data_IF_958987031697
#
_entry.id   IF_958987031697
#
_cell.length_a   1.000
_cell.length_b   1.000
_cell.length_c   1.000
_cell.angle_alpha   90.00
_cell.angle_beta   90.00
_cell.angle_gamma   90.00
#
_symmetry.space_group_name_H-M   'P 1'
#
loop_
_entity.id
_entity.type
_entity.pdbx_description
1 polymer ?
#
# COMPACT_ATOMS: atom_id res chain seq x y z
N UNK A 1 -0.64 -6.95 19.71
CA UNK A 1 -0.34 -7.27 17.87
C UNK A 1 0.21 -5.43 17.77
N UNK A 2 1.39 -5.36 17.63
CA UNK A 2 2.00 -4.00 17.08
C UNK A 2 1.58 -3.52 16.01
N UNK A 3 0.29 -2.36 15.32
CA UNK A 3 -0.40 -2.32 14.09
C UNK A 3 0.08 -1.18 13.93
N UNK A 4 0.56 -0.32 12.96
CA UNK A 4 0.75 1.24 12.83
C UNK A 4 2.88 0.70 12.17
N UNK A 5 3.18 2.38 12.45
CA UNK A 5 4.68 2.62 11.77
C UNK A 5 5.45 1.81 13.58
N UNK A 6 6.54 1.66 13.05
CA UNK A 6 7.59 1.49 14.31
C UNK A 6 7.41 2.28 15.44
N UNK A 7 6.53 3.30 16.09
CA UNK A 7 6.25 3.86 16.90
C UNK A 7 5.05 4.02 17.25
N UNK A 8 4.17 3.39 16.57
CA UNK A 8 2.67 3.86 16.40
C UNK A 8 2.01 4.95 16.09
N UNK A 9 2.89 5.70 15.18
CA UNK A 9 2.78 6.69 14.67
C UNK A 9 1.80 6.70 13.21
N UNK A 10 1.54 7.59 12.33
CA UNK A 10 0.33 7.57 11.12
C UNK A 10 1.50 6.45 10.15
N UNK A 11 0.64 5.93 9.45
CA UNK A 11 1.65 5.27 8.44
C UNK A 11 2.91 5.69 7.24
N UNK A 12 3.51 5.46 7.54
CA UNK A 12 4.75 6.08 6.46
C UNK A 12 4.85 5.95 5.25
N UNK A 13 4.13 5.22 4.64
CA UNK A 13 3.98 4.99 3.19
C UNK A 13 3.89 5.84 2.51
N UNK A 14 4.70 6.52 1.35
CA UNK A 14 4.67 7.38 0.57
C UNK A 14 3.27 7.95 -0.13
N UNK A 15 2.27 6.99 0.10
CA UNK A 15 0.95 6.78 -0.58
C UNK A 15 0.01 7.60 0.11
N UNK A 16 0.37 7.73 1.31
CA UNK A 16 -0.35 8.05 3.04
C UNK A 16 0.30 9.55 3.01
N UNK A 17 1.27 9.98 2.56
CA UNK A 17 2.13 11.47 2.99
C UNK A 17 1.90 12.53 2.14
N UNK A 18 1.00 12.70 1.37
CA UNK A 18 0.87 13.74 0.88
C UNK A 18 -0.09 14.91 1.54
N UNK A 19 -0.06 15.92 1.53
CA UNK A 19 -0.27 16.87 2.35
C UNK A 19 -1.65 17.28 2.13
N UNK A 20 -2.30 16.65 1.22
CA UNK A 20 -3.74 16.73 1.19
C UNK A 20 -4.58 15.55 1.78
N UNK A 21 -4.11 14.89 2.19
CA UNK A 21 -4.92 13.82 3.19
C UNK A 21 -4.49 13.66 4.51
N UNK A 22 -5.41 13.33 5.03
CA UNK A 22 -5.43 13.03 6.68
C UNK A 22 -4.46 12.38 7.34
N UNK A 23 -3.68 11.94 8.28
CA UNK A 23 -2.67 11.14 8.78
C UNK A 23 -3.35 9.66 8.87
N UNK A 24 -3.19 8.82 8.18
CA UNK A 24 -3.17 7.09 8.15
C UNK A 24 -3.23 6.15 9.36
N UNK A 25 -4.05 6.35 10.42
CA UNK A 25 -3.48 5.69 11.22
C UNK A 25 -3.49 6.53 12.75
N UNK A 26 -3.04 5.59 13.68
CA UNK A 26 -2.71 4.18 13.83
C UNK A 26 -4.48 3.40 13.94
N UNK A 27 -4.20 2.20 13.18
CA UNK A 27 -5.53 1.43 12.40
C UNK A 27 -5.43 0.29 13.66
N UNK A 28 -6.70 -0.10 13.83
CA UNK A 28 -7.06 -1.50 14.97
C UNK A 28 -7.09 -2.73 14.41
N UNK A 29 -7.04 -2.81 13.26
CA UNK A 29 -7.91 -3.65 11.88
C UNK A 29 -7.40 -3.32 10.22
N UNK A 30 -7.20 -3.83 9.58
CA UNK A 30 -7.32 -4.24 8.54
C UNK A 30 -8.68 -3.36 7.89
N UNK A 31 -9.80 -3.68 8.05
CA UNK A 31 -11.16 -2.88 7.70
C UNK A 31 -11.13 -1.72 8.21
N UNK A 32 -10.29 -0.77 9.01
CA UNK A 32 -10.35 0.30 9.26
C UNK A 32 -9.32 1.05 8.51
N UNK A 33 -8.18 0.86 7.91
CA UNK A 33 -7.28 0.98 7.09
C UNK A 33 -8.15 0.96 5.52
N UNK A 34 -9.16 0.23 5.03
CA UNK A 34 -9.71 0.06 4.30
C UNK A 34 -10.89 0.72 3.77
N UNK A 35 -11.67 1.31 4.98
CA UNK A 35 -12.16 2.77 5.92
C UNK A 35 -12.06 3.94 5.58
N UNK A 36 -10.17 4.06 6.01
CA UNK A 36 -9.77 5.10 5.86
C UNK A 36 -9.40 5.41 4.30
N UNK A 37 -8.97 4.40 3.52
CA UNK A 37 -8.89 4.71 2.38
C UNK A 37 -10.28 5.45 1.38
N UNK A 38 -10.98 4.77 1.86
CA UNK A 38 -12.55 5.24 1.45
C UNK A 38 -12.94 6.29 1.63
N UNK A 39 -13.04 6.96 3.14
CA UNK A 39 -13.42 8.02 3.25
C UNK A 39 -12.41 9.08 3.02
N UNK A 40 -10.99 8.49 2.68
CA UNK A 40 -10.22 9.70 1.61
C UNK A 40 -10.65 10.06 0.34
N UNK A 41 -11.04 8.84 -0.21
CA UNK A 41 -11.50 9.08 -1.56
C UNK A 41 -12.79 9.84 -1.48
N UNK A 42 -13.79 9.46 -0.94
CA UNK A 42 -15.41 9.97 -0.98
C UNK A 42 -15.24 11.55 -0.77
N UNK A 43 -13.90 12.05 0.50
CA UNK A 43 -13.85 13.54 0.67
C UNK A 43 -13.76 14.17 -0.46
N UNK A 44 -12.86 13.83 -1.18
CA UNK A 44 -12.26 14.08 -2.43
C UNK A 44 -12.98 15.11 -3.64
N UNK A 45 -14.07 13.72 -3.88
CA UNK A 45 -15.22 13.69 -4.89
C UNK A 45 -16.69 14.36 -4.05
N UNK A 46 -16.33 14.66 -2.87
CA UNK A 46 -17.76 14.95 -1.94
C UNK A 46 -18.27 16.28 -3.00
N UNK A 47 -17.60 17.13 -4.10
CA UNK A 47 -17.96 18.62 -4.82
C UNK A 47 -18.90 17.58 -5.77
N UNK A 48 -18.35 16.44 -6.44
CA UNK A 48 -19.54 16.02 -7.29
C UNK A 48 -20.33 15.37 -7.50
N UNK A 49 -20.82 15.61 -5.35
CA UNK A 49 -22.52 14.50 -5.16
C UNK A 49 -22.95 15.48 -4.26
N UNK A 50 -23.39 16.60 -5.11
CA UNK A 50 -23.77 17.54 -3.85
C UNK A 50 -24.93 17.28 -3.05
N UNK A 51 -25.38 17.70 -1.78
CA UNK A 51 -26.87 17.13 -1.19
C UNK A 51 -26.64 16.08 -0.84
N UNK A 52 -25.30 15.39 -1.12
CA UNK A 52 -25.38 13.29 -0.16
C UNK A 52 -24.39 13.48 0.64
N UNK A 53 -24.57 13.26 2.13
CA UNK A 53 -23.92 12.59 2.14
C UNK A 53 -22.65 11.64 2.17
N UNK A 54 -21.32 11.73 3.11
CA UNK A 54 -20.02 10.82 2.40
C UNK A 54 -20.43 9.43 2.61
N UNK A 55 -21.66 8.49 3.65
CA UNK A 55 -22.04 7.04 3.46
C UNK A 55 -22.81 6.98 2.13
N UNK A 56 -23.51 8.06 1.48
CA UNK A 56 -24.30 7.44 0.35
C UNK A 56 -23.43 7.90 -0.95
N UNK A 57 -22.35 8.46 -1.18
CA UNK A 57 -20.99 7.88 -2.38
C UNK A 57 -20.69 6.58 -2.44
N UNK A 58 -20.49 6.75 -3.51
CA UNK A 58 -20.38 5.20 -3.46
C UNK A 58 -18.83 4.98 -3.64
N UNK A 59 -18.21 3.73 -3.15
CA UNK A 59 -16.65 3.41 -3.53
C UNK A 59 -16.70 2.17 -4.14
N UNK A 60 -16.56 2.36 -5.29
CA UNK A 60 -16.91 0.59 -5.95
C UNK A 60 -15.41 -0.26 -6.16
N UNK A 61 -14.54 0.00 -5.18
CA UNK A 61 -13.46 -1.03 -5.35
C UNK A 61 -13.19 -1.40 -3.56
N UNK A 62 -14.24 -0.93 -2.69
CA UNK A 62 -14.27 -1.06 -1.07
C UNK A 62 -14.04 -2.52 -0.93
N UNK A 63 -15.78 -3.07 -1.79
CA UNK A 63 -15.83 -5.03 -1.11
C UNK A 63 -14.76 -5.59 -1.94
N UNK A 64 -13.88 -5.79 -2.65
CA UNK A 64 -12.42 -6.46 -3.22
C UNK A 64 -11.27 -6.51 -2.35
N UNK A 65 -11.36 -5.37 -1.05
CA UNK A 65 -10.26 -5.37 -0.04
C UNK A 65 -10.58 -6.34 0.85
N UNK A 66 -9.54 -7.02 1.08
CA UNK A 66 -9.59 -8.05 2.16
C UNK A 66 -9.10 -7.90 3.62
N UNK A 67 -10.63 -7.13 4.24
CA UNK A 67 -10.85 -7.08 5.56
C UNK A 67 -10.15 -7.85 6.92
N UNK A 68 -9.85 -9.64 6.36
CA UNK A 68 -9.22 -9.99 7.05
C UNK A 68 -7.78 -10.66 6.60
N UNK A 69 -7.27 -10.16 5.79
CA UNK A 69 -5.99 -10.09 5.65
C UNK A 69 -4.75 -9.85 6.72
N UNK A 70 -3.76 -10.85 6.63
CA UNK A 70 -2.75 -10.59 7.73
C UNK A 70 -1.86 -9.38 7.75
N UNK A 71 -1.74 -9.02 9.05
CA UNK A 71 -1.18 -7.91 9.51
C UNK A 71 0.51 -8.06 9.31
N UNK A 72 1.94 -7.82 8.34
CA UNK A 72 2.46 -8.75 8.53
C UNK A 72 3.35 -7.47 8.37
N UNK A 73 5.15 -6.99 8.89
CA UNK A 73 6.17 -6.18 8.91
C UNK A 73 6.35 -6.16 6.89
N UNK A 74 6.16 -4.86 6.18
CA UNK A 74 6.34 -5.19 4.94
C UNK A 74 7.77 -3.98 4.74
N UNK A 75 8.20 -4.15 3.92
CA UNK A 75 9.07 -2.67 3.55
C UNK A 75 8.48 -1.89 2.58
N UNK A 76 7.25 -2.21 1.68
CA UNK A 76 6.58 -0.94 1.23
C UNK A 76 7.34 -0.37 -0.28
N UNK A 77 8.69 -0.78 -0.19
CA UNK A 77 9.89 -0.05 -1.15
C UNK A 77 10.49 -1.24 -2.14
N UNK A 78 10.40 -2.42 -1.83
CA UNK A 78 11.45 -3.25 -2.19
C UNK A 78 11.63 -3.21 -3.65
N UNK A 79 11.67 -2.23 -4.38
CA UNK A 79 12.65 -2.31 -5.62
C UNK A 79 14.14 -2.78 -5.90
N UNK A 80 14.90 -2.85 -6.76
CA UNK A 80 16.03 -3.70 -6.97
C UNK A 80 17.49 -2.73 -6.53
N UNK A 81 16.97 -1.27 -6.48
CA UNK A 81 18.06 -0.61 -5.40
C UNK A 81 18.23 -0.69 -4.22
N UNK A 82 17.10 -1.24 -3.61
CA UNK A 82 17.10 -1.46 -1.87
C UNK A 82 17.60 -2.50 -1.85
N UNK A 83 18.09 -3.39 -2.90
CA UNK A 83 18.73 -5.04 -2.60
C UNK A 83 19.94 -5.21 -2.66
N UNK A 84 20.85 -5.33 -1.43
CA UNK A 84 22.38 -5.39 -1.74
C UNK A 84 22.62 -6.78 -2.27
N UNK A 85 23.73 -6.77 -2.87
CA UNK A 85 24.23 -8.28 -3.63
C UNK A 85 25.24 -8.38 -3.41
N UNK A 86 26.05 -9.63 -2.84
CA UNK A 86 27.58 -9.79 -3.04
C UNK A 86 27.88 -10.10 -4.42
N UNK A 87 28.95 -9.25 -5.05
CA UNK A 87 29.76 -9.35 -6.55
C UNK A 87 30.34 -11.03 -6.20
N UNK A 88 30.63 -11.70 -5.10
CA UNK A 88 31.50 -12.69 -5.11
C UNK A 88 30.65 -14.32 -5.05
N UNK A 89 29.59 -13.80 -3.89
CA UNK A 89 28.56 -15.22 -3.99
C UNK A 89 27.51 -15.11 -4.47
N UNK A 90 27.08 -13.42 -5.17
CA UNK A 90 25.50 -13.23 -5.76
C UNK A 90 24.36 -13.92 -4.74
N UNK A 91 24.75 -13.78 -3.20
CA UNK A 91 23.80 -13.39 -1.93
C UNK A 91 23.43 -12.14 -1.92
N UNK A 92 22.23 -11.98 -1.67
CA UNK A 92 21.63 -10.76 -0.70
C UNK A 92 22.19 -10.80 -0.07
N UNK A 93 22.76 -9.50 0.60
CA UNK A 93 23.94 -9.18 1.76
C UNK A 93 22.96 -8.02 2.44
N UNK A 94 22.12 -7.28 1.77
CA UNK A 94 21.18 -6.45 3.13
C UNK A 94 19.99 -6.04 1.77
N UNK A 95 19.09 -5.80 2.79
CA UNK A 95 17.86 -4.71 2.41
C UNK A 95 18.10 -3.26 2.82
N UNK A 96 17.64 -2.63 2.20
CA UNK A 96 17.93 -1.18 2.44
C UNK A 96 16.83 -0.01 2.13
N UNK A 97 16.91 0.97 2.71
CA UNK A 97 16.01 2.16 2.74
C UNK A 97 14.37 1.75 3.27
N UNK A 98 14.50 1.33 4.55
CA UNK A 98 13.20 1.38 5.47
C UNK A 98 12.31 2.21 5.70
N UNK A 99 12.56 3.39 5.12
CA UNK A 99 11.68 4.42 5.03
C UNK A 99 10.36 4.63 5.77
N UNK A 100 9.83 3.72 4.87
CA UNK A 100 8.33 3.40 4.18
C UNK A 100 7.68 2.27 4.95
N UNK A 101 8.70 1.48 5.46
CA UNK A 101 8.33 0.28 6.43
C UNK A 101 7.30 0.14 7.41
N UNK A 102 6.85 -0.67 7.58
CA UNK A 102 5.10 -0.72 8.78
C UNK A 102 4.97 -2.09 8.80
N UNK A 103 3.26 -2.00 9.25
CA UNK A 103 2.82 -3.18 9.50
C UNK A 103 1.51 -2.90 9.04
N UNK A 104 1.57 -3.50 7.99
CA UNK A 104 0.70 -3.70 6.62
C UNK A 104 0.05 -4.80 6.33
N UNK A 105 -1.59 -4.77 5.76
CA UNK A 105 -1.72 -6.45 4.92
C UNK A 105 -0.70 -7.08 4.24
N UNK A 106 -0.85 -8.38 4.14
CA UNK A 106 -0.10 -9.16 3.64
C UNK A 106 0.22 -9.10 2.00
N UNK A 107 -0.77 -8.34 1.87
CA UNK A 107 -0.59 -8.04 -0.34
C UNK A 107 0.07 -6.85 -0.19
N UNK A 108 0.33 -5.89 0.42
CA UNK A 108 0.79 -5.13 0.41
C UNK A 108 1.99 -4.89 -0.25
N UNK A 109 3.17 -5.65 0.24
CA UNK A 109 4.33 -5.81 -0.56
C UNK A 109 4.69 -5.93 -1.66
N UNK A 110 3.53 -7.41 -2.53
CA UNK A 110 3.76 -7.11 -4.10
C UNK A 110 3.15 -5.82 -4.49
N UNK A 111 1.96 -5.22 -3.96
CA UNK A 111 1.26 -4.11 -4.66
C UNK A 111 1.99 -2.61 -4.79
N UNK A 112 2.90 -2.87 -3.32
CA UNK A 112 4.01 -1.56 -3.49
C UNK A 112 5.30 -1.91 -4.37
N UNK A 113 5.62 -2.99 -4.69
CA UNK A 113 6.90 -3.14 -5.31
C UNK A 113 6.41 -3.55 -6.72
N UNK A 114 5.40 -3.86 -7.18
CA UNK A 114 4.65 -3.47 -8.74
C UNK A 114 4.39 -2.31 -8.92
N UNK A 115 3.77 -1.92 -7.70
CA UNK A 115 3.26 -0.10 -8.13
C UNK A 115 4.61 0.76 -8.82
N UNK A 116 5.89 0.52 -8.16
CA UNK A 116 7.42 1.38 -8.04
C UNK A 116 8.13 0.52 -9.20
N UNK A 117 8.20 -0.62 -9.72
CA UNK A 117 8.45 -1.02 -10.81
C UNK A 117 8.50 -0.05 -11.84
N UNK A 118 9.39 -0.31 -13.15
CA UNK A 118 9.17 0.07 -14.39
C UNK A 118 8.11 -1.06 -14.81
N UNK A 119 7.29 -0.20 -15.65
CA UNK A 119 6.09 -0.77 -16.23
C UNK A 119 6.42 -1.85 -17.26
N UNK A 120 6.18 -2.68 -17.35
CA UNK A 120 6.60 -3.85 -18.28
C UNK A 120 7.99 -4.55 -18.05
N UNK A 121 8.44 -3.98 -16.99
CA UNK A 121 9.67 -4.24 -16.52
C UNK A 121 9.98 -6.01 -16.28
N UNK A 122 11.25 -6.33 -16.18
CA UNK A 122 11.56 -7.38 -15.67
C UNK A 122 11.69 -7.50 -14.02
N UNK A 123 11.96 -6.51 -13.70
CA UNK A 123 11.40 -7.01 -12.01
C UNK A 123 9.93 -6.79 -12.02
N UNK A 124 9.07 -6.58 -12.80
CA UNK A 124 7.65 -6.36 -12.60
C UNK A 124 7.61 -7.98 -12.91
N UNK A 125 7.55 -8.28 -14.05
CA UNK A 125 7.10 -9.33 -15.09
C UNK A 125 7.66 -10.65 -14.26
N UNK A 126 9.13 -10.26 -14.17
CA UNK A 126 9.72 -12.00 -14.11
C UNK A 126 10.29 -12.06 -12.15
N UNK A 127 10.53 -10.98 -11.68
CA UNK A 127 11.02 -11.22 -10.78
C UNK A 127 10.23 -11.43 -9.12
N UNK A 128 9.13 -9.98 -9.17
CA UNK A 128 8.23 -10.27 -8.67
C UNK A 128 7.43 -11.47 -8.14
N UNK A 129 7.39 -11.84 -9.40
CA UNK A 129 6.19 -13.01 -9.10
C UNK A 129 6.74 -13.77 -8.36
N UNK A 130 8.00 -14.09 -8.34
CA UNK A 130 8.64 -15.67 -8.09
C UNK A 130 8.83 -15.32 -6.91
N UNK A 131 8.87 -14.56 -5.59
CA UNK A 131 8.86 -14.15 -4.33
C UNK A 131 7.70 -13.75 -3.74
N UNK A 132 6.87 -13.07 -4.45
CA UNK A 132 5.52 -12.70 -3.90
C UNK A 132 4.15 -12.84 -4.76
N UNK A 133 3.35 -13.62 -3.97
CA UNK A 133 1.78 -14.12 -4.70
C UNK A 133 1.10 -12.51 -5.05
N UNK A 134 0.84 -12.68 -6.26
CA UNK A 134 -0.35 -12.01 -6.60
C UNK A 134 -1.24 -11.90 -5.88
N UNK A 135 -1.50 -10.52 -5.22
CA UNK A 135 -3.39 -10.50 -4.70
C UNK A 135 -4.75 -10.41 -5.80
N UNK A 136 -5.46 -11.18 -4.91
CA UNK A 136 -6.72 -10.88 -5.81
C UNK A 136 -7.09 -9.51 -5.91
N UNK A 137 -7.08 -8.70 -5.07
CA UNK A 137 -6.98 -7.47 -4.42
C UNK A 137 -6.16 -6.43 -5.27
N UNK A 138 -5.40 -6.75 -6.17
CA UNK A 138 -4.82 -5.75 -6.84
C UNK A 138 -5.06 -4.67 -7.55
N UNK A 139 -5.73 -4.70 -8.17
CA UNK A 139 -7.08 -3.64 -8.62
C UNK A 139 -7.62 -2.66 -7.91
N UNK A 140 -7.90 -3.11 -6.86
CA UNK A 140 -8.71 -2.40 -5.88
C UNK A 140 -7.90 -1.48 -5.27
N UNK A 141 -6.87 -2.03 -4.57
CA UNK A 141 -5.38 -1.36 -4.19
C UNK A 141 -4.85 -0.25 -5.12
N UNK A 142 -4.76 -0.55 -6.55
CA UNK A 142 -3.67 0.41 -7.54
C UNK A 142 -4.84 1.38 -7.42
N UNK A 143 -6.29 1.74 -7.50
CA UNK A 143 -7.56 2.50 -7.94
C UNK A 143 -7.22 3.65 -6.24
N UNK A 144 -6.90 3.31 -5.10
CA UNK A 144 -6.42 3.87 -4.09
C UNK A 144 -5.30 5.17 -4.47
N UNK A 145 -4.14 4.48 -4.58
CA UNK A 145 -2.76 5.48 -4.53
C UNK A 145 -3.17 5.93 -5.88
N UNK A 146 -3.47 5.49 -7.37
CA UNK A 146 -4.02 6.63 -8.18
C UNK A 146 -4.98 7.46 -8.31
N UNK A 147 -5.92 7.38 -7.47
CA UNK A 147 -6.68 8.18 -6.77
C UNK A 147 -6.40 9.45 -6.40
N UNK A 148 -5.19 9.31 -5.34
CA UNK A 148 -4.86 10.28 -4.37
C UNK A 148 -3.54 11.16 -5.44
N UNK A 149 -3.55 10.97 -6.57
CA UNK A 149 -2.22 10.84 -7.38
C UNK A 149 -0.51 10.70 -7.14
N UNK A 150 -0.56 9.37 -6.74
CA UNK A 150 0.47 8.60 -6.70
C UNK A 150 0.46 7.89 -8.17
#
# INVERSE_FOLDING_TARGET
MKKGHINREPLGDVIFTNARLPPAGPFNSVAQLHDWLTMAIKTRIRPLWPGKELSEIPDPYRSMLPDDAKVVFTHSDLHPSNIMVSETSNKIIAVIDWRQSGWYPDYWEFCKAEYTAEVYGEWMNTYIPIFLKEPECLDAWEFYPRFFGH
#
